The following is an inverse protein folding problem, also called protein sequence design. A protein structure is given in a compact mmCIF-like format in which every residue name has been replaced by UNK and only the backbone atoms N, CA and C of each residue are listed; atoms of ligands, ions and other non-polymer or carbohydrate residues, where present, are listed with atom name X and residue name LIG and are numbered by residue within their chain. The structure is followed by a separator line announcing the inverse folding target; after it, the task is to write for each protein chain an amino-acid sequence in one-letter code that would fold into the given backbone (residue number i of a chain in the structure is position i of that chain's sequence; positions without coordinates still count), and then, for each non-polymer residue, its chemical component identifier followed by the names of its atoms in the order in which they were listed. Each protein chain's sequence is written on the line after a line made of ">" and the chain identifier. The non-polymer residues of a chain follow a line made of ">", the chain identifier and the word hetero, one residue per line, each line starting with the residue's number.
data_IF_613469021177
#
_entry.id   IF_613469021177
#
_cell.length_a   1.000
_cell.length_b   1.000
_cell.length_c   1.000
_cell.angle_alpha   90.00
_cell.angle_beta   90.00
_cell.angle_gamma   90.00
#
_symmetry.space_group_name_H-M   'P 1'
#
loop_
_entity.id
_entity.type
_entity.pdbx_description
1 polymer ?
#
# COMPACT_ATOMS: atom_id res chain seq x y z
N UNK A 1 16.90 -7.57 -43.22
CA UNK A 1 16.92 -7.03 -41.88
C UNK A 1 16.08 -7.60 -40.84
N UNK A 2 17.43 -8.65 -40.23
CA UNK A 2 16.31 -9.39 -38.66
C UNK A 2 16.46 -8.30 -37.75
N UNK A 3 15.41 -7.89 -37.02
CA UNK A 3 15.26 -7.35 -36.15
C UNK A 3 15.58 -8.64 -34.93
N UNK A 4 16.36 -8.46 -34.60
CA UNK A 4 16.68 -9.61 -32.89
C UNK A 4 15.72 -8.71 -31.85
N UNK A 5 15.01 -9.60 -31.68
CA UNK A 5 14.65 -9.35 -30.38
C UNK A 5 15.04 -9.69 -29.00
N UNK A 6 16.36 -9.04 -28.60
CA UNK A 6 17.13 -9.48 -27.65
C UNK A 6 16.10 -9.58 -26.47
N UNK A 7 15.75 -10.68 -26.44
CA UNK A 7 15.09 -11.43 -24.93
C UNK A 7 16.50 -11.30 -23.91
N UNK A 8 16.68 -10.22 -23.48
CA UNK A 8 17.85 -10.72 -22.15
C UNK A 8 17.50 -10.84 -21.30
N UNK A 9 18.12 -11.87 -20.61
CA UNK A 9 17.99 -12.63 -19.34
C UNK A 9 17.64 -11.33 -18.66
N UNK A 10 16.96 -10.91 -17.41
CA UNK A 10 17.12 -9.99 -16.55
C UNK A 10 18.32 -9.97 -15.74
N UNK A 11 19.43 -9.52 -15.76
CA UNK A 11 20.19 -9.05 -14.96
C UNK A 11 20.12 -8.66 -13.13
N UNK A 12 21.09 -8.55 -12.27
CA UNK A 12 21.12 -8.18 -10.77
C UNK A 12 20.29 -7.39 -10.31
N UNK A 13 20.03 -6.21 -11.15
CA UNK A 13 19.72 -4.69 -10.89
C UNK A 13 18.04 -5.11 -11.21
N UNK A 14 17.59 -5.58 -12.82
CA UNK A 14 16.40 -5.64 -13.12
C UNK A 14 15.72 -6.25 -12.14
N UNK A 15 16.31 -7.56 -11.54
CA UNK A 15 15.77 -8.38 -10.36
C UNK A 15 15.19 -7.93 -9.21
N UNK A 16 16.66 -6.84 -8.96
CA UNK A 16 16.50 -5.83 -8.02
C UNK A 16 15.15 -5.21 -7.22
N UNK A 17 15.33 -4.30 -8.91
CA UNK A 17 13.98 -3.55 -9.26
C UNK A 17 12.68 -3.86 -9.31
N UNK A 18 12.56 -5.02 -9.61
CA UNK A 18 11.36 -5.88 -9.37
C UNK A 18 10.97 -6.15 -8.16
N UNK A 19 12.06 -7.17 -7.23
CA UNK A 19 12.18 -7.45 -5.95
C UNK A 19 11.30 -5.84 -5.22
N UNK A 20 12.08 -4.91 -5.02
CA UNK A 20 11.44 -3.67 -4.20
C UNK A 20 10.04 -3.60 -5.24
N UNK A 21 9.69 -3.12 -6.12
CA UNK A 21 8.33 -3.48 -6.80
C UNK A 21 7.44 -4.32 -6.16
N UNK A 22 7.49 -5.19 -5.65
CA UNK A 22 6.41 -6.01 -5.02
C UNK A 22 6.67 -6.24 -3.62
N UNK A 23 8.03 -6.22 -3.01
CA UNK A 23 7.28 -6.09 -1.62
C UNK A 23 7.54 -5.01 -1.48
N UNK A 24 7.99 -3.59 -1.68
CA UNK A 24 7.79 -2.38 -0.89
C UNK A 24 6.02 -2.36 -0.46
N UNK A 25 5.23 -2.56 -1.75
CA UNK A 25 4.35 -2.60 -1.53
C UNK A 25 3.15 -2.98 -0.88
N UNK A 26 3.67 -4.37 -0.62
CA UNK A 26 3.23 -6.11 0.48
C UNK A 26 3.62 -5.45 1.53
N UNK A 27 4.92 -4.81 1.87
CA UNK A 27 5.17 -4.26 3.39
C UNK A 27 4.44 -3.45 3.83
N UNK A 28 3.74 -2.18 2.87
CA UNK A 28 2.92 -0.98 3.56
C UNK A 28 2.09 -1.75 3.47
N UNK A 29 1.35 -2.63 2.85
CA UNK A 29 -0.06 -2.98 2.86
C UNK A 29 -0.39 -3.83 4.49
N UNK A 30 0.68 -5.04 4.67
CA UNK A 30 0.75 -5.33 5.69
C UNK A 30 0.65 -4.77 7.08
N UNK A 31 1.86 -3.60 6.76
CA UNK A 31 1.61 -2.30 8.23
C UNK A 31 0.08 -1.71 8.21
N UNK A 32 0.16 -1.15 6.97
CA UNK A 32 -1.60 -0.84 7.25
C UNK A 32 -2.29 -1.46 7.75
N UNK A 33 -2.53 -2.61 7.72
CA UNK A 33 -3.47 -3.85 8.40
C UNK A 33 -3.74 -4.04 9.91
N UNK A 34 -2.39 -4.30 10.05
CA UNK A 34 -1.60 -4.02 11.57
C UNK A 34 -1.55 -3.32 12.24
N UNK A 35 -1.62 -2.00 11.79
CA UNK A 35 -1.47 -0.42 12.32
C UNK A 35 -3.24 -0.25 12.42
N UNK A 36 -3.95 -0.40 11.64
CA UNK A 36 -5.47 -0.01 11.08
C UNK A 36 -6.46 -0.46 12.46
N UNK A 37 -5.52 -2.10 12.67
CA UNK A 37 -6.02 -3.08 13.73
C UNK A 37 -5.75 -3.08 14.83
N UNK A 38 -4.94 -1.99 15.24
CA UNK A 38 -4.36 -1.90 16.07
C UNK A 38 -5.32 -0.41 17.10
N UNK A 39 -5.45 0.55 15.91
CA UNK A 39 -5.94 1.88 16.32
C UNK A 39 -7.43 1.92 16.17
N UNK A 40 -8.22 0.40 15.88
CA UNK A 40 -9.36 0.30 15.89
C UNK A 40 -10.16 1.13 14.38
N UNK A 41 -9.65 1.37 13.76
CA UNK A 41 -10.00 1.59 12.11
C UNK A 41 -11.07 0.89 11.47
N UNK A 42 -11.92 1.33 11.43
CA UNK A 42 -13.23 0.95 10.86
C UNK A 42 -12.54 -0.59 9.17
N UNK A 43 -12.74 -0.85 8.67
CA UNK A 43 -12.61 -1.71 7.48
C UNK A 43 -10.96 -1.91 7.24
N UNK A 44 -10.01 -2.30 8.17
CA UNK A 44 -9.09 -2.68 8.40
C UNK A 44 -8.41 -3.66 7.00
N UNK A 45 -9.15 -4.18 6.96
CA UNK A 45 -8.49 -5.28 5.20
C UNK A 45 -9.01 -4.39 4.09
N UNK A 46 -9.77 -3.84 3.86
CA UNK A 46 -10.04 -2.96 2.62
C UNK A 46 -8.90 -1.78 2.73
N UNK A 47 -8.84 -1.62 4.07
CA UNK A 47 -7.65 -0.28 4.08
C UNK A 47 -6.60 -0.61 3.16
N UNK A 48 -6.07 -1.82 3.51
CA UNK A 48 -4.75 -2.54 3.04
C UNK A 48 -4.83 -2.78 1.87
N UNK A 49 -6.07 -3.60 1.80
CA UNK A 49 -6.05 -3.72 0.11
C UNK A 49 -6.08 -2.64 -0.82
N UNK A 50 -6.84 -1.87 -0.33
CA UNK A 50 -7.27 -0.47 -1.27
C UNK A 50 -5.89 -0.02 -1.62
N UNK A 51 -4.60 0.02 -0.45
CA UNK A 51 -3.42 1.16 -0.68
C UNK A 51 -2.53 -0.13 -1.78
N UNK A 52 -2.77 -1.18 -1.53
CA UNK A 52 -1.83 -2.19 -2.18
C UNK A 52 -2.06 -2.20 -3.68
N UNK A 53 -3.67 -1.98 -4.09
CA UNK A 53 -3.85 -1.90 -5.37
C UNK A 53 -3.31 -0.72 -5.66
N UNK A 54 -3.83 -0.01 -5.04
CA UNK A 54 -3.30 1.93 -5.69
C UNK A 54 -1.88 2.04 -5.89
N UNK A 55 -1.02 0.99 -5.16
CA UNK A 55 0.07 1.47 -5.18
C UNK A 55 0.78 0.74 -6.43
N UNK A 56 0.25 -0.93 -6.83
CA UNK A 56 0.67 -1.33 -8.30
C UNK A 56 -0.06 -0.53 -9.45
N UNK A 57 -0.96 -0.05 -9.16
CA UNK A 57 -1.98 0.90 -10.49
C UNK A 57 -0.67 2.07 -10.57
N UNK A 58 -0.27 3.00 -9.91
CA UNK A 58 0.53 3.81 -9.78
C UNK A 58 0.89 4.80 -8.48
N UNK A 59 2.39 4.85 -8.53
CA UNK A 59 2.65 5.61 -6.77
C UNK A 59 2.01 6.55 -6.75
N UNK A 60 1.46 7.21 -7.41
CA UNK A 60 0.42 8.76 -6.96
C UNK A 60 -0.85 8.19 -6.39
N UNK A 61 -1.60 7.48 -6.79
CA UNK A 61 -2.67 7.24 -6.49
C UNK A 61 -3.07 6.13 -4.74
N UNK A 62 -1.19 5.61 -5.23
CA UNK A 62 -0.81 4.57 -3.95
C UNK A 62 -0.90 5.84 -2.83
N UNK A 63 0.03 6.95 -2.91
CA UNK A 63 0.23 7.92 -2.01
C UNK A 63 -0.57 8.68 -1.26
N UNK A 64 -1.46 8.67 -2.32
CA UNK A 64 -2.74 9.31 -1.83
C UNK A 64 -3.72 8.53 -1.02
N UNK A 65 -4.02 7.51 -1.48
CA UNK A 65 -4.29 6.48 -0.76
C UNK A 65 -4.06 6.39 0.74
N UNK A 66 -2.74 6.05 0.69
CA UNK A 66 -1.98 6.18 1.89
C UNK A 66 -1.99 7.50 2.60
N UNK A 67 -2.05 8.58 2.47
CA UNK A 67 -2.52 9.72 3.50
C UNK A 67 -4.14 10.12 3.47
N UNK A 68 -4.98 9.41 2.77
CA UNK A 68 -5.84 9.32 2.95
C UNK A 68 -6.02 8.52 4.21
N UNK A 69 -5.56 7.24 4.62
CA UNK A 69 -5.40 6.37 5.85
C UNK A 69 -5.08 6.70 6.89
N UNK A 70 -3.52 7.87 7.11
CA UNK A 70 -3.19 8.10 7.75
C UNK A 70 -4.03 9.52 8.55
N UNK A 71 -4.94 10.30 7.68
CA UNK A 71 -6.13 10.73 8.28
C UNK A 71 -7.27 10.66 8.75
N UNK A 72 -7.71 9.50 8.18
CA UNK A 72 -8.89 8.58 8.98
C UNK A 72 -8.25 7.66 10.59
N UNK A 73 -6.93 7.15 10.27
CA UNK A 73 -6.26 7.12 11.41
C UNK A 73 -6.45 7.87 12.95
N UNK A 74 -5.84 8.76 12.47
CA UNK A 74 -5.41 10.32 13.41
C UNK A 74 -6.76 10.48 13.92
N UNK A 75 -8.17 10.76 12.77
CA UNK A 75 -9.14 11.01 13.34
C UNK A 75 -10.17 9.82 14.03
N UNK A 76 -9.78 8.49 13.78
CA UNK A 76 -10.22 7.43 14.52
C UNK A 76 -10.21 7.43 15.81
N UNK A 77 -8.63 8.50 16.03
CA UNK A 77 -7.74 8.24 17.67
C UNK A 77 -8.20 9.37 18.46
N UNK A 78 -9.06 9.87 17.61
CA UNK A 78 -9.26 11.40 18.55
C UNK A 78 -10.78 11.35 19.25
N UNK A 79 -11.50 10.51 18.53
CA UNK A 79 -13.22 10.28 18.83
C UNK A 79 -12.49 9.52 20.76
N UNK A 80 -13.22 10.00 21.33
CA UNK A 80 -13.90 9.46 22.99
C UNK A 80 -15.14 8.85 22.78
N UNK A 81 -15.45 8.36 23.26
CA UNK A 81 -16.78 7.40 23.33
C UNK A 81 -17.99 8.26 24.08
N UNK A 82 -18.64 9.12 22.91
CA UNK A 82 -19.91 9.49 23.50
C UNK A 82 -21.31 8.36 23.05
N UNK A 83 -21.21 7.88 24.83
CA UNK A 83 -22.71 7.40 24.74
C UNK A 83 -23.69 8.59 24.73
N UNK A 84 -24.06 9.07 23.77
CA UNK A 84 -25.76 9.48 24.15
C UNK A 84 -26.64 8.64 24.50
N UNK A 85 -26.84 8.89 25.85
CA UNK A 85 -28.28 7.95 26.36
C UNK A 85 -29.32 8.76 25.53
#
# INVERSE_FOLDING_TARGET
>A
MSVILQFGVPGAVELAVLLVLFVVPLAVAYWVYRDASRHGVSYAPAWALGILALLFAGLLPGLLALAAYLYVRENSSERPDRPTV
#
